data_IF_271233096201
#
_entry.id   IF_271233096201
#
_cell.length_a   1.000
_cell.length_b   1.000
_cell.length_c   1.000
_cell.angle_alpha   90.00
_cell.angle_beta   90.00
_cell.angle_gamma   90.00
#
_symmetry.space_group_name_H-M   'P 1'
#
loop_
_entity.id
_entity.type
_entity.pdbx_description
1 polymer ?
#
# COMPACT_ATOMS: atom_id res chain seq x y z
N UNK A 1 -2.96 7.27 -30.53
CA UNK A 1 -1.67 7.00 -29.29
C UNK A 1 -2.01 8.08 -28.11
N UNK A 2 -2.22 7.63 -27.01
CA UNK A 2 -1.67 8.87 -26.14
C UNK A 2 -0.66 8.07 -25.48
N UNK A 3 0.61 9.10 -25.91
CA UNK A 3 1.81 8.92 -24.95
C UNK A 3 1.26 8.88 -23.02
N UNK A 4 1.90 7.84 -22.47
CA UNK A 4 1.81 7.74 -21.31
C UNK A 4 2.79 8.81 -20.64
N UNK A 5 2.26 9.75 -19.77
CA UNK A 5 2.90 10.94 -18.90
C UNK A 5 4.27 10.44 -18.03
N UNK A 6 5.26 10.84 -18.24
CA UNK A 6 6.27 10.36 -17.27
C UNK A 6 6.01 11.27 -15.85
N UNK A 7 6.70 10.73 -14.67
CA UNK A 7 6.71 11.19 -13.54
C UNK A 7 6.73 12.62 -13.34
N UNK A 8 7.53 13.06 -14.01
CA UNK A 8 7.98 14.38 -14.12
C UNK A 8 7.01 15.32 -14.62
N UNK A 9 6.39 14.67 -15.95
CA UNK A 9 5.31 15.94 -16.16
C UNK A 9 3.62 15.35 -15.21
N UNK A 10 3.75 14.78 -14.83
CA UNK A 10 2.12 14.38 -14.22
C UNK A 10 2.99 15.47 -12.26
N UNK A 11 3.98 15.08 -12.18
CA UNK A 11 3.82 16.66 -10.72
C UNK A 11 4.08 17.77 -11.45
N UNK A 12 4.68 17.97 -12.15
CA UNK A 12 4.55 19.72 -13.01
C UNK A 12 3.18 20.09 -12.61
N UNK A 13 2.23 19.05 -13.24
CA UNK A 13 0.75 19.66 -13.89
C UNK A 13 0.39 19.61 -12.10
N UNK A 14 0.39 18.61 -11.55
CA UNK A 14 0.30 18.54 -9.73
C UNK A 14 0.82 18.67 -8.72
N UNK A 15 1.62 19.96 -8.75
CA UNK A 15 2.71 19.70 -7.25
C UNK A 15 2.02 19.19 -6.49
N UNK A 16 2.08 18.53 -5.34
CA UNK A 16 2.63 18.29 -3.94
C UNK A 16 3.27 18.59 -2.69
N UNK A 17 2.75 20.01 -2.65
CA UNK A 17 3.18 20.59 -1.40
C UNK A 17 3.08 20.26 0.01
N UNK A 18 1.74 19.37 0.43
CA UNK A 18 0.90 19.36 1.30
C UNK A 18 2.24 17.47 1.76
N UNK A 19 2.89 16.75 0.80
CA UNK A 19 4.10 15.90 0.98
C UNK A 19 5.72 16.13 1.18
N UNK A 20 5.74 17.35 0.92
CA UNK A 20 7.21 18.15 1.19
C UNK A 20 7.64 17.77 2.79
N UNK A 21 6.04 17.95 3.91
CA UNK A 21 7.06 17.40 4.88
C UNK A 21 7.32 16.27 5.54
N UNK A 22 8.54 15.68 5.43
CA UNK A 22 8.69 14.18 6.27
C UNK A 22 8.81 14.09 7.72
N UNK A 23 8.38 12.86 7.67
CA UNK A 23 8.35 12.18 9.55
C UNK A 23 8.98 10.90 9.49
N UNK A 24 9.00 10.20 10.59
CA UNK A 24 9.67 9.57 10.76
C UNK A 24 8.70 8.55 10.94
N UNK A 25 8.72 7.44 10.48
CA UNK A 25 8.19 5.77 10.38
C UNK A 25 8.51 5.05 11.69
N UNK A 26 8.02 4.26 11.98
CA UNK A 26 7.95 3.51 12.67
C UNK A 26 8.51 2.00 12.40
N UNK A 27 9.18 1.39 12.95
CA UNK A 27 9.70 -0.12 12.78
C UNK A 27 9.44 -0.62 12.57
N UNK A 28 8.19 -1.21 12.84
CA UNK A 28 7.21 -2.67 12.97
C UNK A 28 6.66 -2.55 11.36
N UNK A 29 5.71 -1.26 10.63
CA UNK A 29 5.23 -1.11 9.90
C UNK A 29 6.62 -1.31 8.75
N UNK A 30 7.62 -0.42 8.97
CA UNK A 30 8.83 -0.78 7.83
C UNK A 30 9.10 -2.01 7.64
N UNK A 31 9.07 -3.25 8.62
CA UNK A 31 9.76 -4.72 8.87
C UNK A 31 8.29 -4.98 7.98
N UNK A 32 6.92 -4.65 8.37
CA UNK A 32 5.97 -5.36 7.76
C UNK A 32 5.90 -5.09 6.53
N UNK A 33 6.17 -4.00 6.05
CA UNK A 33 6.08 -3.54 4.85
C UNK A 33 6.95 -4.23 3.72
N UNK A 34 8.55 -4.39 4.31
CA UNK A 34 9.77 -4.73 3.76
C UNK A 34 9.21 -6.18 3.75
N UNK A 35 8.97 -6.98 4.16
CA UNK A 35 8.74 -8.55 4.61
C UNK A 35 7.43 -8.58 3.13
N UNK A 36 6.39 -7.89 2.90
CA UNK A 36 5.27 -7.66 2.06
C UNK A 36 5.79 -7.56 0.97
N UNK A 37 6.20 -6.06 0.29
CA UNK A 37 7.09 -5.93 -0.61
C UNK A 37 7.94 -6.72 -1.66
N UNK A 38 9.07 -6.93 -0.75
CA UNK A 38 10.33 -7.24 -1.28
C UNK A 38 10.16 -8.78 -1.55
N UNK A 39 9.30 -9.80 -0.77
CA UNK A 39 9.07 -10.77 -0.54
C UNK A 39 8.26 -10.97 -2.19
N UNK A 40 7.10 -10.42 -2.13
CA UNK A 40 6.47 -10.47 -3.54
C UNK A 40 7.23 -10.14 -4.27
N UNK A 41 7.89 -9.12 -4.68
CA UNK A 41 8.55 -8.58 -5.25
C UNK A 41 9.61 -9.71 -6.10
N UNK A 42 10.54 -10.24 -5.06
CA UNK A 42 11.40 -10.95 -5.22
C UNK A 42 11.28 -12.46 -5.38
N UNK A 43 9.97 -12.69 -5.42
CA UNK A 43 9.64 -14.04 -5.95
C UNK A 43 8.82 -13.66 -7.70
N UNK A 44 8.97 -13.25 -8.12
CA UNK A 44 7.99 -12.67 -9.59
C UNK A 44 8.92 -13.54 -10.51
N UNK A 45 8.05 -14.08 -10.99
CA UNK A 45 8.55 -15.05 -12.73
C UNK A 45 9.24 -13.90 -13.52
N UNK A 46 10.54 -14.48 -13.78
CA UNK A 46 11.47 -13.78 -14.12
C UNK A 46 12.51 -12.09 -14.06
N UNK A 47 11.61 -12.25 -12.42
CA UNK A 47 13.07 -11.76 -11.36
C UNK A 47 13.69 -12.67 -11.28
N UNK A 48 15.41 -12.50 -11.94
CA UNK A 48 16.49 -13.16 -11.77
C UNK A 48 17.38 -13.20 -10.32
N UNK A 49 16.90 -12.65 -9.26
CA UNK A 49 17.01 -13.46 -7.62
C UNK A 49 18.27 -12.73 -7.39
N UNK A 50 19.12 -11.68 -8.19
CA UNK A 50 20.68 -10.84 -7.66
C UNK A 50 20.45 -9.63 -7.39
N UNK A 51 22.08 -9.25 -7.34
CA UNK A 51 22.01 -8.20 -6.96
C UNK A 51 21.79 -6.86 -7.93
N UNK A 52 22.16 -7.55 -9.28
CA UNK A 52 22.09 -6.50 -10.00
C UNK A 52 19.94 -5.85 -9.98
N UNK A 53 19.35 -6.26 -9.21
CA UNK A 53 17.89 -6.14 -9.42
C UNK A 53 17.74 -4.64 -8.09
N UNK A 54 18.27 -4.62 -7.55
CA UNK A 54 18.73 -3.34 -6.37
C UNK A 54 19.13 -2.46 -7.18
N UNK A 55 19.79 -2.44 -8.55
CA UNK A 55 19.92 -1.19 -9.55
C UNK A 55 18.94 -0.01 -9.82
N UNK A 56 18.16 -1.18 -10.71
CA UNK A 56 16.47 -0.68 -11.59
C UNK A 56 15.82 -0.03 -10.35
N UNK A 57 15.79 -0.18 -8.81
CA UNK A 57 14.76 0.21 -7.37
C UNK A 57 15.73 1.78 -6.85
N UNK A 58 16.95 1.40 -6.87
CA UNK A 58 18.06 2.62 -6.39
C UNK A 58 17.53 3.73 -7.37
N UNK A 59 17.16 3.53 -8.97
CA UNK A 59 17.16 4.13 -9.63
C UNK A 59 15.80 5.19 -9.34
N UNK A 60 14.65 4.18 -9.48
CA UNK A 60 13.42 4.51 -9.42
C UNK A 60 13.17 5.22 -8.24
N UNK A 61 14.10 4.83 -6.84
CA UNK A 61 13.83 5.77 -5.63
C UNK A 61 14.60 7.23 -5.80
N UNK A 62 15.62 7.19 -6.35
CA UNK A 62 15.99 9.11 -6.85
C UNK A 62 15.19 9.08 -7.89
N UNK A 63 15.11 8.78 -8.78
CA UNK A 63 13.57 9.56 -9.81
C UNK A 63 13.14 10.17 -8.93
N UNK A 64 11.73 9.51 -8.01
CA UNK A 64 10.70 9.60 -7.40
C UNK A 64 11.00 10.61 -6.68
N UNK A 65 12.20 10.58 -5.41
CA UNK A 65 12.83 11.39 -4.50
C UNK A 65 12.83 12.85 -5.22
N UNK A 66 13.78 12.78 -6.59
CA UNK A 66 13.71 13.83 -7.39
C UNK A 66 12.82 14.98 -7.69
N UNK A 67 12.04 14.13 -8.19
CA UNK A 67 10.72 14.74 -8.81
C UNK A 67 10.06 15.36 -8.31
N UNK A 68 9.40 14.40 -7.35
CA UNK A 68 8.30 14.45 -6.22
C UNK A 68 8.76 15.47 -4.99
N UNK A 69 9.86 14.97 -4.36
CA UNK A 69 10.07 16.31 -2.89
C UNK A 69 11.44 16.92 -3.62
N UNK A 70 12.09 17.06 -4.59
CA UNK A 70 13.23 18.37 -5.31
C UNK A 70 14.53 17.83 -3.91
N UNK A 71 14.35 16.25 -4.12
CA UNK A 71 15.71 15.71 -2.46
C UNK A 71 16.51 14.68 -3.68
N UNK A 72 17.79 14.65 -3.24
CA UNK A 72 18.34 13.41 -3.69
C UNK A 72 17.81 12.02 -2.25
N UNK A 73 18.03 11.09 -3.17
CA UNK A 73 17.92 9.73 -2.51
C UNK A 73 19.18 9.45 -1.45
N UNK A 74 18.71 9.17 0.10
CA UNK A 74 19.27 8.65 0.91
C UNK A 74 20.53 7.75 0.33
N UNK A 75 21.62 7.67 0.67
CA UNK A 75 22.81 6.68 0.01
C UNK A 75 22.29 5.11 0.98
N UNK A 76 22.35 3.97 0.49
CA UNK A 76 22.44 2.42 0.55
C UNK A 76 20.94 2.68 1.03
N UNK A 77 19.79 3.23 1.01
CA UNK A 77 18.35 3.25 0.98
C UNK A 77 17.34 2.00 0.65
N UNK A 78 17.41 1.62 -0.36
CA UNK A 78 16.76 0.59 -0.53
C UNK A 78 17.91 -0.86 -0.27
N UNK A 79 19.06 -0.96 -0.17
CA UNK A 79 19.42 -1.87 0.99
C UNK A 79 19.29 -2.16 2.39
N UNK A 80 19.25 -0.79 3.09
CA UNK A 80 18.23 -0.99 4.43
C UNK A 80 17.02 -1.36 4.95
N UNK A 81 16.14 -1.09 3.74
CA UNK A 81 15.15 -1.57 3.45
C UNK A 81 14.73 -2.79 2.99
N UNK A 82 15.56 -3.83 1.81
CA UNK A 82 15.55 -4.96 1.86
C UNK A 82 16.17 -5.67 3.22
N UNK A 83 17.33 -5.52 3.65
CA UNK A 83 17.87 -5.69 4.91
C UNK A 83 17.21 -5.95 6.24
N UNK A 84 16.00 -5.16 6.29
CA UNK A 84 15.18 -4.14 7.59
C UNK A 84 16.30 -4.23 8.82
N UNK A 85 17.22 -3.09 8.44
CA UNK A 85 18.14 -2.80 8.80
C UNK A 85 18.36 -1.38 9.64
N UNK A 86 17.53 -0.19 8.79
CA UNK A 86 17.05 0.63 9.39
C UNK A 86 18.23 1.26 10.03
N UNK A 87 19.27 1.68 9.42
CA UNK A 87 20.16 2.18 10.21
C UNK A 87 20.19 3.20 10.48
N UNK A 88 19.53 4.20 9.86
CA UNK A 88 19.15 5.17 9.87
C UNK A 88 17.19 5.34 9.81
N UNK A 89 16.49 5.83 10.48
CA UNK A 89 15.44 5.84 10.40
C UNK A 89 14.65 6.34 9.32
N UNK A 90 13.96 5.25 8.38
CA UNK A 90 13.31 5.60 7.13
C UNK A 90 12.44 6.96 7.28
N UNK A 91 12.40 7.77 6.67
CA UNK A 91 10.71 8.64 6.70
C UNK A 91 9.81 8.34 5.83
N UNK A 92 8.85 9.12 5.73
CA UNK A 92 7.35 9.27 4.94
C UNK A 92 8.10 8.89 3.60
N UNK A 93 8.54 10.23 3.35
CA UNK A 93 8.76 10.42 1.87
C UNK A 93 9.62 9.54 1.06
N UNK A 94 10.70 8.83 1.90
CA UNK A 94 11.74 7.41 1.33
C UNK A 94 11.24 6.65 1.62
N UNK A 95 9.69 6.57 2.16
CA UNK A 95 9.01 4.94 2.11
C UNK A 95 8.27 4.99 0.90
N UNK A 96 7.60 6.21 0.35
CA UNK A 96 6.80 6.44 -0.92
C UNK A 96 7.70 6.05 -1.62
N UNK A 97 8.59 6.74 -1.92
CA UNK A 97 10.10 6.71 -2.66
C UNK A 97 9.95 4.82 -2.64
N UNK A 98 10.45 4.15 -1.80
CA UNK A 98 10.70 2.88 -1.86
C UNK A 98 9.71 1.93 -2.54
N UNK A 99 8.17 2.70 -1.85
CA UNK A 99 7.17 1.56 -2.42
C UNK A 99 7.01 2.10 -3.58
N UNK A 100 6.89 3.25 -4.02
CA UNK A 100 6.98 3.38 -5.86
C UNK A 100 8.32 2.74 -6.77
N UNK A 101 8.98 2.73 -6.14
CA UNK A 101 10.66 1.81 -6.76
C UNK A 101 10.01 0.50 -7.18
N UNK A 102 9.60 -0.18 -5.95
CA UNK A 102 9.44 -1.68 -5.88
C UNK A 102 8.19 -1.71 -6.75
N UNK A 103 7.24 -1.28 -6.63
CA UNK A 103 5.73 -1.89 -7.52
C UNK A 103 6.06 -0.96 -9.08
N UNK A 104 6.55 -0.31 -9.11
CA UNK A 104 7.54 0.21 -10.72
C UNK A 104 8.23 -0.95 -11.62
N UNK A 105 9.08 -1.31 -10.83
CA UNK A 105 10.50 -2.52 -11.00
C UNK A 105 9.27 -4.08 -11.00
N UNK A 106 8.25 -4.11 -10.13
CA UNK A 106 7.74 -5.02 -10.18
C UNK A 106 6.60 -5.44 -11.35
N UNK A 107 5.92 -4.12 -11.61
CA UNK A 107 5.02 -3.90 -12.77
C UNK A 107 6.12 -3.74 -14.05
N UNK A 108 7.07 -3.58 -14.48
CA UNK A 108 8.43 -3.71 -15.47
C UNK A 108 8.69 -4.86 -15.74
N UNK A 109 8.78 -5.86 -14.86
CA UNK A 109 9.42 -7.30 -14.44
C UNK A 109 7.86 -7.87 -15.44
N UNK A 110 6.58 -7.90 -14.45
CA UNK A 110 5.37 -8.12 -15.48
C UNK A 110 5.72 -8.37 -16.61
N UNK A 111 5.76 -7.23 -17.19
CA UNK A 111 5.66 -6.41 -18.41
C UNK A 111 6.47 -6.80 -19.36
N UNK A 112 7.54 -7.23 -19.12
CA UNK A 112 8.85 -8.06 -19.78
C UNK A 112 8.78 -9.60 -19.98
N UNK A 113 8.02 -9.77 -19.17
CA UNK A 113 7.82 -11.53 -18.70
C UNK A 113 6.18 -11.79 -19.14
N UNK A 114 5.18 -11.30 -19.61
CA UNK A 114 4.11 -11.09 -19.52
C UNK A 114 3.25 -12.95 -20.49
N UNK A 115 4.56 -13.29 -21.21
CA UNK A 115 4.01 -15.10 -21.44
C UNK A 115 4.53 -15.77 -20.09
N UNK A 116 4.49 -15.25 -18.85
CA UNK A 116 4.78 -16.40 -17.83
C UNK A 116 3.78 -16.39 -17.18
N UNK A 117 2.33 -15.18 -17.21
CA UNK A 117 1.65 -14.74 -16.58
C UNK A 117 0.45 -15.66 -17.20
N UNK A 118 -0.89 -16.13 -16.29
CA UNK A 118 -1.99 -16.64 -16.93
C UNK A 118 -2.86 -15.07 -17.03
N UNK A 119 -3.17 -14.56 -16.27
CA UNK A 119 -3.77 -13.01 -16.26
C UNK A 119 -3.01 -12.22 -17.40
N UNK A 120 -3.93 -11.00 -17.78
CA UNK A 120 -3.39 -9.67 -18.14
C UNK A 120 -2.79 -8.87 -17.59
N UNK A 121 -1.90 -7.88 -18.07
CA UNK A 121 -0.67 -6.86 -17.30
C UNK A 121 -1.52 -6.26 -16.42
N UNK A 122 -2.74 -5.84 -16.31
CA UNK A 122 -3.50 -4.93 -16.07
C UNK A 122 -4.20 -6.08 -14.55
N UNK A 123 -4.19 -6.86 -15.04
CA UNK A 123 -4.88 -7.61 -13.63
C UNK A 123 -3.74 -8.18 -12.78
N UNK A 124 -2.79 -8.72 -13.43
CA UNK A 124 -1.60 -9.21 -12.36
C UNK A 124 -0.95 -7.98 -11.70
N UNK A 125 -0.48 -6.45 -12.37
CA UNK A 125 -0.38 -5.51 -10.85
C UNK A 125 -1.32 -5.62 -10.23
N UNK A 126 -2.71 -5.52 -10.12
CA UNK A 126 -3.62 -5.67 -9.25
C UNK A 126 -3.59 -6.71 -8.20
N UNK A 127 -3.29 -7.85 -8.12
CA UNK A 127 -3.29 -9.01 -8.19
C UNK A 127 -1.91 -9.61 -7.52
N UNK A 128 -0.83 -8.80 -7.51
CA UNK A 128 0.62 -8.42 -6.83
C UNK A 128 0.18 -6.89 -6.03
N UNK A 129 -0.42 -5.92 -6.14
CA UNK A 129 -0.81 -5.20 -4.85
C UNK A 129 -1.61 -6.15 -3.68
N UNK A 130 -2.39 -6.84 -4.31
CA UNK A 130 -3.46 -7.91 -3.16
C UNK A 130 -2.78 -8.45 -2.72
N UNK A 131 -2.02 -9.17 -3.11
CA UNK A 131 -0.70 -10.43 -2.22
C UNK A 131 0.52 -9.37 -1.58
N UNK A 132 0.81 -8.53 -1.95
CA UNK A 132 1.61 -7.51 -0.78
C UNK A 132 0.35 -6.82 0.26
N UNK A 133 -0.78 -6.51 0.26
CA UNK A 133 -1.76 -6.41 1.18
C UNK A 133 -1.95 -7.52 1.96
N UNK A 134 -2.05 -8.69 1.48
CA UNK A 134 -2.60 -9.54 2.48
C UNK A 134 -1.38 -10.26 3.19
N UNK A 135 -0.46 -10.17 2.68
CA UNK A 135 1.02 -10.39 3.54
C UNK A 135 0.98 -9.06 4.64
N UNK A 136 0.80 -8.13 4.31
CA UNK A 136 1.06 -6.82 5.76
C UNK A 136 -0.11 -7.05 6.56
N UNK A 137 -0.97 -7.36 6.03
CA UNK A 137 -2.02 -7.31 6.75
C UNK A 137 -2.13 -9.22 8.22
N UNK A 138 -1.37 -9.86 7.37
CA UNK A 138 -1.22 -10.93 8.17
C UNK A 138 -0.27 -10.86 9.24
N UNK A 139 0.47 -9.44 8.98
CA UNK A 139 1.68 -9.50 9.88
C UNK A 139 0.87 -8.45 11.07
N UNK A 140 0.58 -7.78 10.72
CA UNK A 140 -0.08 -6.37 11.41
C UNK A 140 -1.64 -7.63 12.52
N UNK A 141 -2.14 -8.25 12.23
CA UNK A 141 -3.38 -9.30 12.10
C UNK A 141 -2.91 -10.09 13.60
N UNK A 142 -1.34 -10.60 13.41
CA UNK A 142 -0.82 -11.41 14.37
C UNK A 142 -0.07 -10.26 15.53
N UNK A 143 0.64 -9.39 15.16
CA UNK A 143 1.19 -8.25 16.23
C UNK A 143 0.09 -7.53 17.18
N UNK A 144 -0.82 -7.82 16.46
CA UNK A 144 -2.06 -6.59 17.29
C UNK A 144 -3.12 -7.90 17.72
N UNK A 145 -2.98 -9.14 17.55
CA UNK A 145 -3.39 -9.99 18.10
C UNK A 145 -5.54 -9.75 17.79
N UNK A 146 -5.34 -9.24 16.67
CA UNK A 146 -6.76 -8.92 16.37
C UNK A 146 -7.88 -9.67 16.33
N UNK A 147 -8.75 -9.14 17.28
CA UNK A 147 -9.65 -10.70 17.42
C UNK A 147 -11.16 -9.92 16.21
N UNK A 148 -10.67 -10.73 15.10
CA UNK A 148 -11.67 -10.62 14.09
C UNK A 148 -12.36 -11.48 14.00
N UNK A 149 -13.87 -11.21 13.29
CA UNK A 149 -14.93 -12.49 13.42
C UNK A 149 -15.00 -13.57 12.34
N UNK A 150 -14.95 -14.41 12.26
CA UNK A 150 -15.23 -15.26 10.89
C UNK A 150 -15.96 -15.20 10.26
N UNK A 151 -17.14 -14.52 10.10
CA UNK A 151 -17.78 -13.66 8.88
C UNK A 151 -18.58 -12.97 10.01
N UNK A 152 -19.38 -11.73 9.04
CA UNK A 152 -19.93 -10.78 9.66
C UNK A 152 -21.55 -10.79 8.98
N UNK A 153 -22.37 -11.55 10.10
CA UNK A 153 -23.45 -11.64 10.00
C UNK A 153 -24.01 -11.01 10.91
N UNK A 154 -23.79 -10.83 12.05
CA UNK A 154 -24.71 -9.99 13.36
C UNK A 154 -24.00 -8.84 13.67
N UNK A 155 -24.43 -7.98 14.36
CA UNK A 155 -24.23 -6.62 15.12
C UNK A 155 -23.07 -6.38 15.98
N UNK A 156 -22.90 -7.75 16.58
CA UNK A 156 -22.38 -7.84 17.69
C UNK A 156 -20.19 -8.36 16.80
N UNK A 157 -20.85 -8.69 15.43
CA UNK A 157 -19.74 -9.46 14.71
C UNK A 157 -19.22 -7.88 13.55
N UNK A 158 -20.00 -7.31 13.22
CA UNK A 158 -19.68 -5.66 12.57
C UNK A 158 -19.05 -5.14 13.45
N UNK A 159 -19.07 -4.98 15.01
CA UNK A 159 -18.77 -3.73 15.98
C UNK A 159 -17.45 -4.28 16.19
N UNK A 160 -17.40 -5.93 16.52
CA UNK A 160 -16.01 -6.42 16.35
C UNK A 160 -14.80 -6.28 15.25
N UNK A 161 -15.57 -6.17 13.96
CA UNK A 161 -15.10 -5.89 12.92
C UNK A 161 -14.32 -4.60 13.00
N UNK A 162 -15.07 -3.61 13.28
CA UNK A 162 -15.34 -2.09 13.73
C UNK A 162 -14.20 -1.91 14.67
N UNK A 163 -14.31 -2.69 15.70
CA UNK A 163 -12.68 -2.29 16.12
C UNK A 163 -11.82 -2.68 15.71
N UNK A 164 -11.56 -4.11 15.60
CA UNK A 164 -10.22 -4.65 14.64
C UNK A 164 -9.56 -3.23 13.61
N UNK A 165 -10.49 -2.46 12.61
CA UNK A 165 -10.43 -1.91 11.66
C UNK A 165 -9.99 -0.24 12.50
N UNK A 166 -10.93 0.15 13.40
CA UNK A 166 -9.98 0.71 13.91
C UNK A 166 -8.43 1.09 15.10
N UNK A 167 -8.44 -0.37 15.49
CA UNK A 167 -7.34 -0.89 15.96
C UNK A 167 -5.87 -0.92 15.53
N UNK A 168 -6.37 -1.11 13.57
CA UNK A 168 -5.13 -1.16 12.58
C UNK A 168 -4.87 0.18 12.53
N UNK A 169 -5.92 1.11 12.24
CA UNK A 169 -5.94 2.42 12.55
C UNK A 169 -5.26 3.32 13.12
N UNK A 170 -5.53 2.77 14.52
CA UNK A 170 -4.38 2.97 15.41
C UNK A 170 -2.79 3.13 15.35
N UNK A 171 -2.30 1.80 15.12
CA UNK A 171 -1.31 1.28 15.01
C UNK A 171 -0.62 1.94 13.66
N UNK A 172 -1.71 2.56 12.07
CA UNK A 172 -0.76 3.14 11.15
C UNK A 172 -0.26 4.32 11.84
N UNK A 173 -1.35 4.91 12.96
CA UNK A 173 -0.80 6.35 13.27
C UNK A 173 0.35 6.92 13.93
N UNK A 174 0.50 5.44 15.16
CA UNK A 174 1.45 5.04 15.96
C UNK A 174 2.98 5.02 15.22
N UNK A 175 2.53 4.36 13.61
CA UNK A 175 3.62 3.94 13.00
C UNK A 175 4.37 4.77 12.07
N UNK A 176 3.44 6.18 12.40
CA UNK A 176 3.52 7.29 10.98
C UNK A 176 3.31 6.88 9.64
N UNK A 177 2.57 5.48 9.68
CA UNK A 177 2.13 5.33 8.28
C UNK A 177 1.33 6.54 7.60
N UNK A 178 -0.04 7.20 8.77
CA UNK A 178 -1.01 8.03 8.57
C UNK A 178 -0.14 9.35 9.52
N UNK A 179 -0.35 10.45 8.71
CA UNK A 179 0.55 11.58 9.51
C UNK A 179 -0.50 12.25 11.06
N UNK A 180 -1.83 12.09 11.21
CA UNK A 180 -2.62 12.86 12.00
C UNK A 180 -3.79 12.13 12.38
N UNK A 181 -4.54 11.35 11.74
CA UNK A 181 -5.50 10.39 11.91
C UNK A 181 -5.36 9.40 10.77
N UNK A 182 -6.78 8.57 11.45
CA UNK A 182 -7.14 7.35 10.90
C UNK A 182 -8.31 7.37 11.40
N UNK A 183 -9.57 7.99 10.49
CA UNK A 183 -10.86 7.68 10.25
C UNK A 183 -11.29 6.81 9.46
N UNK A 184 -11.97 5.66 9.74
CA UNK A 184 -12.70 4.15 9.17
C UNK A 184 -14.31 4.85 9.84
N UNK A 185 -15.19 5.10 8.57
CA UNK A 185 -16.59 5.17 8.76
C UNK A 185 -17.00 4.24 7.46
N UNK A 186 -17.57 2.95 8.03
CA UNK A 186 -18.71 2.36 7.17
C UNK A 186 -20.01 3.92 6.56
N UNK A 187 -19.71 4.63 5.29
CA UNK A 187 -20.49 5.39 5.34
C UNK A 187 -22.08 4.81 5.16
N UNK A 188 -23.18 5.03 6.04
CA UNK A 188 -24.57 4.76 5.82
C UNK A 188 -24.96 5.69 4.76
N UNK A 189 -24.45 6.63 4.88
CA UNK A 189 -24.68 7.61 3.05
C UNK A 189 -23.49 8.76 2.73
N UNK A 190 -23.27 8.25 1.17
CA UNK A 190 -21.90 8.42 0.38
C UNK A 190 -22.86 9.15 -0.98
N UNK A 191 -21.55 10.27 -1.46
CA UNK A 191 -21.78 9.86 -2.96
C UNK A 191 -20.36 9.90 -3.57
N UNK A 192 -20.51 8.51 -4.73
CA UNK A 192 -19.33 8.13 -5.36
C UNK A 192 -19.79 8.64 -7.09
N UNK A 193 -18.69 9.65 -7.28
CA UNK A 193 -19.46 10.56 -8.53
C UNK A 193 -20.91 10.94 -8.42
N UNK A 194 -22.12 10.85 -9.19
CA UNK A 194 -23.77 11.19 -9.13
C UNK A 194 -24.34 10.24 -8.49
N UNK A 195 -23.84 9.11 -8.01
CA UNK A 195 -24.68 7.84 -7.03
C UNK A 195 -24.58 8.47 -5.68
N UNK A 196 -25.46 8.82 -5.15
CA UNK A 196 -25.70 8.54 -3.63
C UNK A 196 -26.19 6.99 -3.66
N UNK A 197 -24.79 6.60 -2.40
CA UNK A 197 -25.13 5.16 -1.88
C UNK A 197 -25.65 5.73 -0.30
N UNK A 198 -26.92 5.33 0.06
CA UNK A 198 -27.56 4.72 1.39
C UNK A 198 -27.97 3.78 1.85
N UNK A 199 -27.20 3.16 2.92
CA UNK A 199 -27.27 1.96 3.67
C UNK A 199 -27.20 1.79 5.16
N UNK A 200 -28.13 1.62 5.37
CA UNK A 200 -28.55 1.31 6.92
C UNK A 200 -27.85 0.70 7.53
N UNK A 201 -27.19 0.60 8.92
CA UNK A 201 -26.13 -0.57 9.34
C UNK A 201 -26.93 -1.93 9.01
N UNK A 202 -28.10 -1.75 9.19
CA UNK A 202 -28.83 -3.05 8.61
C UNK A 202 -28.68 -3.47 7.14
N UNK A 203 -28.20 -2.27 6.43
CA UNK A 203 -28.20 -2.87 4.77
C UNK A 203 -27.10 -2.79 4.69
N UNK A 204 -25.97 -2.37 5.54
CA UNK A 204 -24.62 -3.03 5.44
C UNK A 204 -24.67 -4.64 5.40
N UNK A 205 -24.80 -4.92 7.06
CA UNK A 205 -25.56 -6.14 7.41
C UNK A 205 -25.72 -7.18 6.26
N UNK A 206 -27.03 -6.51 5.90
CA UNK A 206 -27.77 -7.37 4.64
C UNK A 206 -27.33 -7.41 3.35
N UNK A 207 -26.41 -6.33 3.22
CA UNK A 207 -25.29 -6.10 1.86
C UNK A 207 -23.94 -7.42 1.66
N UNK A 208 -23.63 -7.62 2.86
CA UNK A 208 -22.45 -8.38 2.94
C UNK A 208 -23.38 -10.14 3.16
N UNK A 209 -24.72 -10.17 3.46
CA UNK A 209 -24.80 -11.71 3.84
C UNK A 209 -25.35 -11.47 2.67
N UNK A 210 -25.85 -10.92 1.47
CA UNK A 210 -26.71 -11.18 -0.19
C UNK A 210 -25.63 -11.35 -1.24
N UNK A 211 -24.43 -10.05 -0.52
CA UNK A 211 -23.66 -9.66 -1.98
C UNK A 211 -22.18 -10.03 -1.82
N UNK A 212 -21.64 -10.44 -0.29
CA UNK A 212 -20.47 -10.31 -0.04
C UNK A 212 -19.51 -8.77 -0.20
N UNK A 213 -20.09 -7.76 -0.08
CA UNK A 213 -19.82 -6.39 -0.84
C UNK A 213 -20.60 -5.59 0.47
N UNK A 214 -19.43 -4.84 0.75
CA UNK A 214 -19.75 -3.37 1.69
C UNK A 214 -18.54 -2.28 1.23
N UNK A 215 -19.46 -1.32 1.18
CA UNK A 215 -18.61 0.08 0.78
C UNK A 215 -18.08 0.94 1.72
N UNK A 216 -16.92 0.40 2.33
CA UNK A 216 -16.25 1.36 3.13
C UNK A 216 -15.21 2.72 2.02
N UNK A 217 -15.40 4.01 2.80
CA UNK A 217 -14.56 5.07 2.21
C UNK A 217 -13.92 5.55 3.31
N UNK A 218 -12.50 6.02 2.98
CA UNK A 218 -11.40 6.24 3.64
C UNK A 218 -11.14 7.93 3.41
#
# INVERSE_FOLDING_TARGET
MMTSKTLAEVVLERPFPEYAQWWRMGREFLDFMSTAIVGEWSTLPGNGGDRAMVDPVEAYVQEYTQAVFGRSARRGLVDDFVQKRHAQPIQSGEFDALSYAFYRSAFEIMAQNMQLYAEPLARERRLFTQRVGKIFYAQVHEHLALQLPKSVQTEDQFAQLQTGIATVGKFLVAQGYLRDHFRFTFDVDAVAGRTHIQQQTSDVLENLRQNNLAHALY
#
